data_IF_258019965401
#
_entry.id   IF_258019965401
#
_cell.length_a   1.000
_cell.length_b   1.000
_cell.length_c   1.000
_cell.angle_alpha   90.00
_cell.angle_beta   90.00
_cell.angle_gamma   90.00
#
_symmetry.space_group_name_H-M   'P 1'
#
loop_
_entity.id
_entity.type
_entity.pdbx_description
1 polymer ?
#
# COMPACT_ATOMS: atom_id res chain seq x y z
N UNK A 1 -0.52 -11.94 14.48
CA UNK A 1 -0.57 -12.21 13.83
C UNK A 1 0.23 -13.44 13.63
N UNK A 2 1.15 -13.84 14.08
CA UNK A 2 1.66 -15.15 14.05
C UNK A 2 1.22 -16.18 15.09
N UNK A 3 1.18 -15.25 16.40
CA UNK A 3 0.63 -16.40 17.31
C UNK A 3 -1.11 -16.19 17.03
N UNK A 4 -1.46 -15.67 16.32
CA UNK A 4 -2.97 -15.99 16.22
C UNK A 4 -3.20 -16.83 15.05
N UNK A 5 -1.80 -17.19 13.97
CA UNK A 5 -2.08 -18.08 13.01
C UNK A 5 -1.80 -19.54 13.87
N UNK A 6 -0.75 -19.77 15.09
CA UNK A 6 -0.43 -20.61 15.45
C UNK A 6 -1.79 -21.06 16.52
N UNK A 7 -2.92 -20.15 16.87
CA UNK A 7 -3.38 -20.47 17.88
C UNK A 7 -4.52 -21.09 16.97
N UNK A 8 -4.60 -20.72 15.54
CA UNK A 8 -5.69 -21.38 15.16
C UNK A 8 -5.72 -22.79 14.45
N UNK A 9 -3.71 -23.22 14.10
CA UNK A 9 -3.09 -24.19 13.86
C UNK A 9 -3.91 -25.68 15.04
N UNK A 10 -3.98 -24.84 16.37
CA UNK A 10 -4.78 -25.97 17.15
C UNK A 10 -5.91 -26.73 16.85
N UNK A 11 -6.67 -26.31 16.43
CA UNK A 11 -8.26 -26.05 16.10
C UNK A 11 -8.23 -27.72 15.14
N UNK A 12 -9.09 -28.92 15.46
CA UNK A 12 -9.09 -30.04 14.86
C UNK A 12 -9.45 -29.87 13.70
N UNK A 13 -9.02 -30.47 12.42
CA UNK A 13 -8.70 -30.18 11.42
C UNK A 13 -8.50 -28.95 10.83
N UNK A 14 -8.15 -28.22 10.85
CA UNK A 14 -7.24 -27.03 10.59
C UNK A 14 -5.88 -27.40 9.56
N UNK A 15 -6.35 -26.01 8.65
CA UNK A 15 -5.01 -26.69 7.66
C UNK A 15 -4.13 -25.30 8.14
N UNK A 16 -2.38 -25.48 7.74
CA UNK A 16 -1.45 -24.42 8.11
C UNK A 16 -2.33 -23.39 7.74
N UNK A 17 -2.19 -22.41 7.97
CA UNK A 17 -1.81 -20.65 7.38
C UNK A 17 -0.88 -19.70 7.22
N UNK A 18 -0.53 -19.75 6.24
CA UNK A 18 0.62 -18.74 6.35
C UNK A 18 0.11 -17.32 5.86
N UNK A 19 0.94 -16.46 6.59
CA UNK A 19 0.96 -15.01 6.69
C UNK A 19 1.67 -14.29 6.33
N UNK A 20 1.39 -13.44 5.21
CA UNK A 20 2.69 -12.63 4.89
C UNK A 20 2.52 -11.13 4.99
N UNK A 21 3.51 -10.64 5.77
CA UNK A 21 3.32 -8.67 5.68
C UNK A 21 4.19 -8.56 4.11
N UNK A 22 3.34 -8.25 3.37
CA UNK A 22 3.86 -7.68 1.79
C UNK A 22 2.46 -7.10 1.37
N UNK A 23 2.24 -6.43 0.37
CA UNK A 23 1.33 -5.53 -0.09
C UNK A 23 1.03 -6.29 -1.47
N UNK A 24 1.42 -8.11 -2.08
CA UNK A 24 0.78 -8.15 -2.55
C UNK A 24 1.40 -9.79 -2.80
N UNK A 25 0.61 -10.36 -3.66
CA UNK A 25 0.07 -11.95 -3.78
C UNK A 25 0.94 -12.39 -5.10
N UNK A 26 1.52 -11.66 -5.88
CA UNK A 26 2.21 -11.82 -7.57
C UNK A 26 1.04 -12.27 -8.50
N UNK A 27 0.02 -12.50 -7.83
CA UNK A 27 -1.26 -12.91 -8.80
C UNK A 27 -2.52 -11.73 -9.37
N UNK A 28 -2.23 -10.86 -9.33
CA UNK A 28 -2.81 -9.66 -9.57
C UNK A 28 -3.15 -8.91 -8.25
N UNK A 29 -3.43 -9.43 -7.03
CA UNK A 29 -4.24 -9.30 -5.90
C UNK A 29 -2.65 -7.40 -5.15
N UNK A 30 -3.46 -6.75 -4.53
CA UNK A 30 -3.03 -5.93 -3.92
C UNK A 30 -3.63 -4.96 -2.77
N UNK A 31 -2.69 -5.43 -1.65
CA UNK A 31 -2.84 -5.11 -0.44
C UNK A 31 -2.46 -4.14 0.58
N UNK A 32 -3.11 -3.14 1.11
CA UNK A 32 -2.39 -1.70 1.42
C UNK A 32 -1.73 -1.70 2.99
N UNK A 33 -0.73 -1.32 3.04
CA UNK A 33 -0.30 -0.46 4.56
C UNK A 33 -0.38 0.55 4.65
N UNK A 34 -1.20 1.47 5.69
CA UNK A 34 -1.53 2.72 5.51
C UNK A 34 -0.99 3.52 6.77
N UNK A 35 -0.35 4.40 6.38
CA UNK A 35 0.23 5.42 7.80
C UNK A 35 -0.53 6.55 7.88
N UNK A 36 -0.99 6.94 9.37
CA UNK A 36 -2.01 7.38 9.62
C UNK A 36 -1.46 8.96 10.64
N UNK A 37 -1.27 10.37 10.69
CA UNK A 37 -0.44 11.28 10.72
C UNK A 37 -1.94 12.31 11.63
N UNK A 38 -1.61 12.15 12.52
CA UNK A 38 -2.40 13.31 13.41
C UNK A 38 -1.65 14.54 13.15
N UNK A 39 -2.29 15.75 12.76
CA UNK A 39 -2.14 17.16 12.19
C UNK A 39 -3.12 18.21 12.69
N UNK A 40 -2.76 19.25 12.77
CA UNK A 40 -3.19 20.94 13.58
C UNK A 40 -3.86 21.05 12.44
N UNK A 41 -5.57 21.11 12.81
CA UNK A 41 -6.37 21.51 12.11
C UNK A 41 -6.31 22.95 10.92
N UNK A 42 -5.53 23.70 11.54
CA UNK A 42 -5.48 25.01 10.63
C UNK A 42 -4.26 25.02 9.85
N UNK A 43 -3.87 23.55 9.54
CA UNK A 43 -2.82 23.71 8.44
C UNK A 43 -3.85 23.57 7.60
N UNK A 44 -3.31 24.55 6.01
CA UNK A 44 -4.15 23.94 5.21
C UNK A 44 -3.91 22.78 3.93
N UNK A 45 -4.71 22.01 3.79
CA UNK A 45 -4.74 20.84 3.02
C UNK A 45 -4.50 20.63 1.91
N UNK A 46 -3.69 22.44 1.11
CA UNK A 46 -3.54 22.58 -0.16
C UNK A 46 -1.92 22.54 -0.06
N UNK A 47 -1.37 22.59 1.50
CA UNK A 47 -0.02 23.09 1.67
C UNK A 47 0.55 21.51 1.35
N UNK A 48 -0.57 20.55 2.38
CA UNK A 48 -0.16 18.86 2.39
C UNK A 48 -0.12 18.45 1.11
N UNK A 49 -0.92 18.75 0.33
CA UNK A 49 -0.88 18.29 -1.09
C UNK A 49 0.53 18.81 -1.93
N UNK A 50 0.68 19.92 -1.46
CA UNK A 50 1.63 20.62 -2.47
C UNK A 50 3.57 19.79 -2.03
N UNK A 51 3.21 19.86 -0.78
CA UNK A 51 4.46 19.36 -0.02
C UNK A 51 4.97 18.02 0.30
N UNK A 52 3.60 16.91 0.77
CA UNK A 52 3.70 15.79 0.52
C UNK A 52 3.32 14.93 -0.01
N UNK A 53 2.80 15.43 -1.81
CA UNK A 53 2.92 14.52 -2.91
C UNK A 53 4.33 14.21 -3.29
N UNK A 54 5.31 14.88 -3.38
CA UNK A 54 7.03 14.57 -4.12
C UNK A 54 7.72 13.52 -3.03
N UNK A 55 7.66 14.10 -1.45
CA UNK A 55 8.02 13.07 -0.80
C UNK A 55 7.27 12.09 -0.26
N UNK A 56 6.35 11.57 -0.57
CA UNK A 56 5.36 9.84 -1.19
C UNK A 56 6.17 9.65 -1.87
N UNK A 57 6.29 10.04 -3.34
CA UNK A 57 6.62 9.73 -4.57
C UNK A 57 8.39 9.10 -4.68
N UNK A 58 8.89 9.99 -3.71
CA UNK A 58 10.17 9.51 -3.59
C UNK A 58 11.09 8.39 -2.71
N UNK A 59 10.30 8.98 -1.24
CA UNK A 59 10.41 8.11 -0.12
C UNK A 59 10.49 6.94 -0.84
N UNK A 60 10.06 6.03 -1.80
CA UNK A 60 10.49 5.03 -2.14
C UNK A 60 11.89 4.55 -2.57
N UNK A 61 12.56 4.90 -2.37
CA UNK A 61 14.07 4.79 -2.70
C UNK A 61 14.71 4.06 -1.50
N UNK A 62 13.87 4.63 0.24
CA UNK A 62 14.52 4.02 1.18
C UNK A 62 13.70 3.29 1.91
N UNK A 63 12.58 3.58 1.96
CA UNK A 63 11.28 2.87 2.32
C UNK A 63 10.67 1.48 1.56
N UNK A 64 10.91 1.68 0.25
CA UNK A 64 10.88 0.44 -0.45
C UNK A 64 10.40 -1.01 -0.42
N UNK A 65 9.60 -2.05 -0.08
CA UNK A 65 9.96 -3.76 0.03
C UNK A 65 10.57 -4.34 -0.87
N UNK A 66 10.66 -3.66 -2.16
CA UNK A 66 10.83 -4.32 -3.28
C UNK A 66 9.89 -5.33 -4.10
N UNK A 67 9.85 -5.58 -5.66
CA UNK A 67 9.23 -6.12 -5.94
C UNK A 67 10.08 -7.31 -7.23
N UNK A 68 9.90 -8.33 -7.40
CA UNK A 68 10.23 -8.74 -8.58
C UNK A 68 9.21 -8.71 -9.68
N UNK A 69 9.00 -8.68 -10.81
CA UNK A 69 8.04 -8.74 -12.10
C UNK A 69 7.70 -7.85 -12.57
N UNK A 70 8.06 -6.86 -13.33
CA UNK A 70 7.34 -5.73 -14.13
C UNK A 70 6.79 -6.14 -15.42
N UNK A 71 5.48 -5.90 -15.24
CA UNK A 71 4.58 -6.61 -16.52
C UNK A 71 4.34 -7.88 -16.76
N UNK A 72 3.46 -7.78 -17.20
CA UNK A 72 2.79 -9.34 -17.57
C UNK A 72 4.53 -10.28 -18.00
N UNK A 73 5.46 -10.19 -18.45
CA UNK A 73 6.56 -10.79 -18.67
C UNK A 73 7.86 -10.99 -17.39
N UNK A 74 7.28 -10.83 -16.15
CA UNK A 74 7.93 -11.10 -15.14
C UNK A 74 9.33 -10.43 -15.34
N UNK A 75 9.89 -9.90 -16.02
CA UNK A 75 11.74 -9.53 -15.78
C UNK A 75 11.71 -8.23 -15.06
N UNK A 76 12.98 -7.92 -14.14
CA UNK A 76 13.08 -7.05 -13.61
C UNK A 76 13.03 -7.02 -12.41
N UNK A 77 13.28 -5.41 -11.49
CA UNK A 77 13.15 -5.97 -9.65
C UNK A 77 12.56 -3.99 -9.76
N UNK A 78 11.66 -3.56 -8.92
CA UNK A 78 11.10 -2.66 -8.38
C UNK A 78 11.15 -2.25 -7.14
N UNK A 79 11.47 -0.83 -6.81
CA UNK A 79 11.93 -0.46 -5.46
C UNK A 79 10.25 -0.64 -4.32
N UNK A 80 9.28 -0.48 -4.88
CA UNK A 80 8.32 -0.61 -4.43
C UNK A 80 7.22 -1.77 -4.38
N UNK A 81 6.34 -2.15 -3.80
CA UNK A 81 5.54 -2.92 -4.41
C UNK A 81 3.98 -3.04 -4.23
N UNK A 82 3.78 -1.39 -4.15
CA UNK A 82 2.23 -0.56 -3.95
C UNK A 82 3.10 0.48 -5.40
N UNK A 83 2.91 -0.01 -6.84
CA UNK A 83 2.76 0.65 -7.96
C UNK A 83 1.58 0.48 -8.77
N UNK A 84 1.86 0.77 -9.99
CA UNK A 84 0.36 0.99 -10.73
C UNK A 84 0.52 -0.56 -11.03
N UNK A 85 -0.57 -1.29 -10.41
CA UNK A 85 -0.89 -2.86 -10.64
C UNK A 85 -1.31 -2.93 -12.33
N UNK A 86 -1.46 -3.72 -12.87
CA UNK A 86 -1.85 -4.28 -14.14
C UNK A 86 -3.82 -4.27 -13.48
N UNK A 87 -3.57 -2.91 -13.20
CA UNK A 87 -5.59 -2.60 -13.15
C UNK A 87 -6.12 -2.77 -14.27
N UNK A 88 -6.86 -3.81 -14.74
CA UNK A 88 -8.08 -3.92 -15.64
C UNK A 88 -8.60 -2.41 -15.42
N UNK A 89 -8.85 -1.78 -16.06
CA UNK A 89 -10.03 -0.65 -16.40
C UNK A 89 -10.18 0.30 -15.11
N UNK A 90 -9.53 0.00 -13.87
CA UNK A 90 -9.64 1.32 -12.92
C UNK A 90 -8.72 2.13 -12.33
N UNK A 91 -8.51 3.09 -12.82
CA UNK A 91 -7.18 4.09 -12.35
C UNK A 91 -6.62 3.94 -10.92
N UNK A 92 -5.44 3.78 -11.27
CA UNK A 92 -4.56 2.86 -9.70
C UNK A 92 -3.13 3.99 -9.61
N UNK A 93 -3.73 5.50 -9.89
CA UNK A 93 -2.77 6.34 -9.25
C UNK A 93 -2.94 6.10 -7.68
N UNK A 94 -2.10 5.35 -6.67
CA UNK A 94 -2.41 4.71 -5.47
C UNK A 94 -2.37 6.54 -4.37
N UNK A 95 -1.20 7.28 -5.07
CA UNK A 95 -0.64 8.80 -4.33
C UNK A 95 -2.41 9.49 -4.62
N UNK A 96 -2.65 9.32 -5.97
CA UNK A 96 -4.00 10.32 -6.14
C UNK A 96 -5.26 9.86 -5.58
N UNK A 97 -5.21 8.50 -5.60
CA UNK A 97 -6.36 8.13 -4.81
C UNK A 97 -6.73 7.89 -3.20
N UNK A 98 -5.44 8.54 -2.79
CA UNK A 98 -5.06 8.72 -1.21
C UNK A 98 -5.36 9.98 -0.80
N UNK A 99 -4.74 10.86 -1.64
CA UNK A 99 -5.04 12.67 -1.63
C UNK A 99 -6.50 12.85 -1.93
N UNK A 100 -7.22 12.06 -2.90
CA UNK A 100 -8.91 12.65 -3.30
C UNK A 100 -9.52 12.20 -1.77
N UNK A 101 -9.19 10.60 -1.40
CA UNK A 101 -9.69 10.36 0.02
C UNK A 101 -9.86 11.57 1.02
N UNK A 102 -8.80 12.00 1.79
CA UNK A 102 -8.03 12.73 2.52
C UNK A 102 -8.90 14.21 2.72
N UNK A 103 -8.93 14.74 1.30
CA UNK A 103 -9.83 15.94 0.85
C UNK A 103 -10.95 15.81 1.50
N UNK A 104 -12.19 14.65 0.85
CA UNK A 104 -13.21 14.35 1.21
C UNK A 104 -13.66 14.84 3.08
N UNK A 105 -12.65 14.28 3.96
CA UNK A 105 -12.89 14.26 5.45
C UNK A 105 -12.23 15.86 5.53
N UNK A 106 -11.75 16.54 4.92
CA UNK A 106 -11.56 18.06 5.22
C UNK A 106 -12.46 19.21 5.08
N UNK A 107 -13.34 19.74 6.07
CA UNK A 107 -14.34 20.98 6.04
C UNK A 107 -13.46 21.75 5.32
N UNK A 108 -14.40 22.46 4.49
CA UNK A 108 -14.32 23.67 3.47
C UNK A 108 -13.55 24.54 4.47
#
# INVERSE_FOLDING_TARGET
MTEAAERAAQLPGAQPIHLYKNSTDNKGASYATHENYLMKRETPFSDSVRHLTPFFVSRQVFTGAGRVGIGQDGHGFRLSQIGPGECGGTGCDGVRASVRTAASWWPA
#
